data_IF_454293595244
#
_entry.id   IF_454293595244
#
_cell.length_a   1.000
_cell.length_b   1.000
_cell.length_c   1.000
_cell.angle_alpha   90.00
_cell.angle_beta   90.00
_cell.angle_gamma   90.00
#
_symmetry.space_group_name_H-M   'P 1'
#
loop_
_entity.id
_entity.type
_entity.pdbx_description
1 polymer ?
#
# COMPACT_ATOMS: atom_id res chain seq x y z
N UNK A 1 -9.76 1.43 7.81
CA UNK A 1 -7.98 1.62 7.04
C UNK A 1 -6.93 1.14 7.86
N UNK A 2 -6.76 2.02 8.94
CA UNK A 2 -5.35 2.08 9.72
C UNK A 2 -5.36 0.49 10.71
N UNK A 3 -6.31 0.36 11.05
CA UNK A 3 -6.14 -1.34 11.54
C UNK A 3 -5.54 -2.01 10.52
N UNK A 4 -6.35 -2.10 9.08
CA UNK A 4 -5.71 -3.04 8.13
C UNK A 4 -4.28 -3.00 7.51
N UNK A 5 -4.07 -1.23 7.94
CA UNK A 5 -1.92 -1.01 7.71
C UNK A 5 -1.33 -1.64 8.06
N UNK A 6 -2.01 -1.99 9.72
CA UNK A 6 -1.29 -2.55 11.02
C UNK A 6 -1.44 -3.83 10.50
N UNK A 7 -2.40 -4.60 10.31
CA UNK A 7 -2.50 -5.93 10.47
C UNK A 7 -1.51 -6.09 8.92
N UNK A 8 -1.40 -5.70 8.04
CA UNK A 8 -0.58 -6.03 6.64
C UNK A 8 1.08 -5.68 7.60
N UNK A 9 1.04 -4.69 8.19
CA UNK A 9 2.50 -4.44 8.52
C UNK A 9 3.10 -5.32 9.71
N UNK A 10 2.16 -6.39 10.73
CA UNK A 10 2.51 -6.77 11.43
C UNK A 10 2.91 -8.65 10.97
N UNK A 11 2.10 -8.49 9.97
CA UNK A 11 2.45 -9.64 9.18
C UNK A 11 3.37 -9.91 8.40
N UNK A 12 4.24 -8.57 7.60
CA UNK A 12 5.28 -8.42 7.09
C UNK A 12 6.46 -8.37 7.83
N UNK A 13 6.23 -8.05 9.40
CA UNK A 13 7.05 -7.53 10.28
C UNK A 13 7.55 -9.42 10.95
N UNK A 14 6.37 -10.35 10.76
CA UNK A 14 6.24 -11.26 10.84
C UNK A 14 7.62 -12.77 10.07
N UNK A 15 7.38 -12.10 8.56
CA UNK A 15 8.16 -12.75 8.29
C UNK A 15 9.34 -12.37 8.11
N UNK A 16 9.85 -11.36 8.66
CA UNK A 16 11.26 -11.08 8.64
C UNK A 16 11.69 -11.95 9.58
N UNK A 17 11.33 -12.52 10.93
CA UNK A 17 11.54 -13.79 12.21
C UNK A 17 11.39 -15.08 11.14
N UNK A 18 10.75 -15.33 10.25
CA UNK A 18 10.28 -16.67 9.97
C UNK A 18 10.67 -16.95 8.53
N UNK A 19 11.52 -17.38 7.76
CA UNK A 19 11.65 -16.50 6.25
C UNK A 19 11.18 -18.64 5.77
N UNK A 20 10.43 -18.14 4.85
CA UNK A 20 9.55 -19.52 4.36
C UNK A 20 10.45 -20.46 3.85
N UNK A 21 10.54 -21.84 4.41
CA UNK A 21 10.91 -23.23 4.08
C UNK A 21 10.63 -23.69 2.75
N UNK A 22 9.48 -23.71 2.94
CA UNK A 22 9.04 -24.56 1.77
C UNK A 22 7.43 -23.46 0.59
N UNK A 23 7.74 -24.21 -0.82
CA UNK A 23 6.06 -23.57 -1.31
C UNK A 23 4.96 -23.15 -0.62
N UNK A 24 4.86 -24.16 0.20
CA UNK A 24 3.11 -23.85 0.77
C UNK A 24 3.10 -23.02 1.88
N UNK A 25 4.21 -22.89 2.41
CA UNK A 25 4.06 -21.94 3.41
C UNK A 25 4.18 -20.76 2.84
N UNK A 26 4.89 -20.38 1.99
CA UNK A 26 4.97 -19.02 0.90
C UNK A 26 3.53 -18.85 0.19
N UNK A 27 2.80 -20.14 0.06
CA UNK A 27 1.32 -19.79 -0.62
C UNK A 27 1.08 -19.43 0.30
N UNK A 28 0.61 -20.02 1.48
CA UNK A 28 0.35 -19.37 2.98
C UNK A 28 0.59 -17.87 3.12
N UNK A 29 1.65 -17.20 3.47
CA UNK A 29 2.03 -15.82 3.67
C UNK A 29 1.12 -15.30 2.41
N UNK A 30 1.49 -15.16 1.32
CA UNK A 30 1.17 -14.77 -0.06
C UNK A 30 -0.24 -14.58 0.37
N UNK A 31 -1.46 -15.57 0.66
CA UNK A 31 -2.46 -15.42 0.40
C UNK A 31 -3.03 -14.64 1.87
N UNK A 32 -2.78 -15.13 3.19
CA UNK A 32 -2.60 -13.76 4.04
C UNK A 32 -2.50 -12.84 3.44
N UNK A 33 -1.28 -12.22 3.09
CA UNK A 33 -0.92 -10.76 2.48
C UNK A 33 -2.13 -10.59 1.39
N UNK A 34 -2.78 -11.14 1.11
CA UNK A 34 -3.85 -10.83 -0.36
C UNK A 34 -5.37 -10.44 0.80
N UNK A 35 -5.04 -10.60 1.65
CA UNK A 35 -6.46 -10.27 2.56
C UNK A 35 -6.48 -9.08 3.23
N UNK A 36 -5.22 -8.04 3.16
CA UNK A 36 -4.94 -7.20 3.40
C UNK A 36 -5.39 -6.28 2.35
N UNK A 37 -5.29 -6.51 1.14
CA UNK A 37 -5.88 -6.10 0.05
C UNK A 37 -7.42 -5.37 -0.38
N UNK A 38 -7.89 -6.40 0.74
CA UNK A 38 -9.27 -5.95 0.54
C UNK A 38 -9.96 -4.42 0.95
N UNK A 39 -9.36 -3.87 1.76
CA UNK A 39 -9.81 -2.74 2.04
C UNK A 39 -9.53 -1.53 1.46
N UNK A 40 -8.58 -1.89 -0.13
CA UNK A 40 -8.69 -0.76 -1.32
C UNK A 40 -10.23 -1.08 -1.71
N UNK A 41 -11.08 -1.95 -1.58
CA UNK A 41 -12.50 -1.89 -1.53
C UNK A 41 -13.03 -0.65 -1.07
N UNK A 42 -12.70 -0.06 0.09
CA UNK A 42 -13.07 0.96 0.93
C UNK A 42 -12.97 2.09 0.26
N UNK A 43 -12.07 2.49 -0.61
CA UNK A 43 -11.78 3.58 -1.56
C UNK A 43 -12.91 3.67 -2.35
N UNK A 44 -13.04 2.70 -2.73
CA UNK A 44 -13.86 2.63 -4.11
C UNK A 44 -15.40 2.76 -3.22
N UNK A 45 -15.98 2.63 -2.14
CA UNK A 45 -17.15 3.21 -1.29
C UNK A 45 -17.58 4.06 -0.92
N UNK A 46 -16.50 5.10 -0.24
CA UNK A 46 -15.88 6.03 0.07
C UNK A 46 -15.95 7.35 -1.44
N UNK A 47 -15.55 6.58 -2.26
CA UNK A 47 -15.96 7.41 -4.09
C UNK A 47 -17.05 7.67 -4.08
N UNK A 48 -17.75 6.58 -4.12
CA UNK A 48 -19.38 5.99 -4.58
C UNK A 48 -20.21 6.78 -3.51
N UNK A 49 -19.66 7.35 -2.15
CA UNK A 49 -20.96 8.35 -1.17
C UNK A 49 -20.25 9.58 -1.80
N UNK A 50 -19.13 10.24 -2.41
CA UNK A 50 -18.49 11.25 -2.73
C UNK A 50 -19.46 11.89 -3.94
N UNK A 51 -18.96 11.09 -5.15
CA UNK A 51 -20.02 11.09 -6.16
C UNK A 51 -21.13 12.14 -6.66
N UNK A 52 -22.19 11.63 -5.86
CA UNK A 52 -23.84 12.23 -5.29
C UNK A 52 -23.35 13.78 -5.31
N UNK A 53 -22.47 14.21 -3.87
CA UNK A 53 -22.75 15.03 -3.23
C UNK A 53 -21.62 15.89 -4.46
N UNK A 54 -20.09 15.86 -5.00
CA UNK A 54 -19.81 16.24 -5.98
C UNK A 54 -20.61 16.60 -7.13
N UNK A 55 -21.89 15.80 -8.04
CA UNK A 55 -22.45 16.01 -8.68
C UNK A 55 -23.62 16.94 -8.48
N UNK A 56 -23.87 17.39 -7.29
CA UNK A 56 -24.64 18.26 -6.64
C UNK A 56 -24.35 19.91 -6.25
N UNK A 57 -22.84 19.50 -6.41
CA UNK A 57 -22.38 20.78 -6.86
C UNK A 57 -21.90 21.04 -7.66
N UNK A 58 -21.63 20.12 -8.25
CA UNK A 58 -20.98 20.62 -10.14
C UNK A 58 -22.09 20.73 -11.22
N UNK A 59 -23.42 20.12 -10.83
CA UNK A 59 -24.68 20.34 -11.69
C UNK A 59 -24.20 19.36 -13.12
N UNK A 60 -23.24 18.48 -12.68
CA UNK A 60 -22.91 17.33 -13.50
C UNK A 60 -22.53 16.28 -13.44
N UNK A 61 -22.88 14.97 -13.79
CA UNK A 61 -22.67 13.69 -13.70
C UNK A 61 -20.80 13.62 -14.24
N UNK A 62 -19.90 13.17 -13.15
CA UNK A 62 -18.62 12.82 -13.26
C UNK A 62 -18.30 11.53 -13.11
N UNK A 63 -18.65 10.67 -12.24
CA UNK A 63 -18.41 9.84 -11.62
C UNK A 63 -17.35 8.49 -12.46
N UNK A 64 -17.49 8.53 -14.13
CA UNK A 64 -16.60 7.57 -14.59
C UNK A 64 -15.34 8.27 -14.64
N UNK A 65 -15.37 9.82 -15.15
CA UNK A 65 -13.98 10.54 -14.87
C UNK A 65 -13.06 10.24 -13.33
N UNK A 66 -14.27 10.47 -12.26
CA UNK A 66 -13.46 9.82 -10.67
C UNK A 66 -13.10 9.12 -11.07
N UNK A 67 -13.72 7.27 -11.06
CA UNK A 67 -12.82 5.91 -11.35
C UNK A 67 -11.81 6.19 -12.23
N UNK A 68 -11.79 6.57 -13.19
CA UNK A 68 -10.85 6.36 -14.02
C UNK A 68 -9.37 6.91 -13.39
N UNK A 69 -9.55 8.65 -12.30
CA UNK A 69 -9.00 8.97 -11.95
C UNK A 69 -8.43 8.30 -10.49
N UNK A 70 -9.03 7.58 -10.07
CA UNK A 70 -8.99 6.69 -8.76
C UNK A 70 -8.26 5.56 -9.36
N UNK A 71 -8.67 4.50 -10.45
CA UNK A 71 -7.91 3.37 -11.10
C UNK A 71 -6.39 4.09 -11.22
N UNK A 72 -6.19 5.57 -11.93
CA UNK A 72 -4.93 6.07 -12.76
C UNK A 72 -3.73 6.01 -11.16
N UNK A 73 -3.99 6.69 -10.50
CA UNK A 73 -3.53 6.57 -8.94
C UNK A 73 -3.01 5.50 -8.40
N UNK A 74 -4.09 4.98 -8.65
CA UNK A 74 -3.88 3.44 -8.27
C UNK A 74 -2.30 2.51 -8.95
N UNK A 75 -2.96 2.67 -10.56
CA UNK A 75 -1.23 2.33 -10.84
C UNK A 75 -0.17 3.06 -10.91
N UNK A 76 -0.49 4.48 -10.74
CA UNK A 76 1.19 5.54 -10.55
C UNK A 76 1.46 5.15 -9.35
N UNK A 77 0.76 4.77 -7.93
CA UNK A 77 1.13 4.42 -6.87
C UNK A 77 2.03 2.91 -6.87
N UNK A 78 1.56 2.02 -7.14
CA UNK A 78 2.28 0.93 -7.70
C UNK A 78 3.46 0.60 -8.58
N UNK A 79 3.80 1.53 -9.68
CA UNK A 79 4.54 2.08 -10.91
C UNK A 79 5.83 2.80 -10.01
N UNK A 80 5.60 3.95 -8.93
CA UNK A 80 6.21 4.48 -7.81
C UNK A 80 6.84 3.67 -6.47
N UNK A 81 5.86 2.33 -6.28
CA UNK A 81 6.85 1.70 -5.10
C UNK A 81 7.31 0.95 -5.93
N UNK A 82 7.39 0.13 -7.73
CA UNK A 82 8.42 -0.57 -7.71
C UNK A 82 9.66 0.36 -8.52
N UNK A 83 9.39 1.43 -8.74
CA UNK A 83 10.94 2.33 -8.72
C UNK A 83 11.48 2.60 -7.46
N UNK A 84 10.98 2.59 -6.44
CA UNK A 84 11.62 2.83 -5.28
C UNK A 84 12.46 1.76 -4.76
N UNK A 85 11.43 0.74 -4.96
CA UNK A 85 11.99 -0.78 -4.69
C UNK A 85 13.39 -1.03 -5.44
N UNK A 86 13.36 -0.73 -6.55
CA UNK A 86 14.74 -0.74 -8.14
C UNK A 86 15.96 0.41 -6.97
N UNK A 87 15.49 1.22 -6.82
CA UNK A 87 16.80 2.42 -6.12
C UNK A 87 16.84 1.82 -5.00
N UNK A 88 16.30 0.95 -4.27
CA UNK A 88 16.44 0.87 -2.99
C UNK A 88 17.26 -0.38 -2.93
N UNK A 89 17.19 -1.10 -3.69
CA UNK A 89 18.35 -2.24 -4.27
C UNK A 89 19.18 -2.42 -4.86
N UNK A 90 19.40 -1.19 -5.40
CA UNK A 90 20.70 -0.58 -6.67
C UNK A 90 21.63 -0.19 -5.20
N UNK A 91 21.06 0.96 -4.22
CA UNK A 91 21.78 1.33 -2.73
C UNK A 91 22.24 0.09 -2.35
N UNK A 92 21.85 -1.00 -1.99
CA UNK A 92 22.45 -2.17 -1.12
C UNK A 92 23.15 -3.09 -2.17
N UNK A 93 23.06 -2.49 -3.85
CA UNK A 93 24.35 -3.40 -3.97
C UNK A 93 24.30 -4.81 -3.99
N UNK A 94 22.63 -4.97 -4.48
CA UNK A 94 22.03 -6.14 -4.90
C UNK A 94 22.42 -6.71 -6.35
N UNK A 95 23.44 -7.83 -6.46
CA UNK A 95 23.46 -8.10 -7.81
C UNK A 95 22.44 -9.80 -7.95
N UNK A 96 21.77 -9.40 -9.02
CA UNK A 96 20.56 -10.11 -9.36
C UNK A 96 21.71 -11.98 -9.78
N UNK A 97 22.93 -11.46 -10.19
CA UNK A 97 23.65 -12.83 -10.32
C UNK A 97 24.08 -14.01 -9.43
N UNK A 98 24.43 -13.00 -8.23
CA UNK A 98 24.51 -14.20 -6.82
C UNK A 98 23.98 -13.45 -5.71
N UNK A 99 22.68 -14.36 -6.25
CA UNK A 99 21.80 -14.51 -5.22
C UNK A 99 21.83 -14.49 -3.66
N UNK A 100 23.17 -15.21 -3.43
CA UNK A 100 23.16 -15.35 -1.45
C UNK A 100 23.98 -13.98 -1.05
N UNK A 101 24.21 -13.46 -2.08
CA UNK A 101 25.18 -12.00 -1.40
C UNK A 101 24.22 -10.91 -0.44
N UNK A 102 22.86 -10.78 -0.93
CA UNK A 102 21.99 -9.89 -0.43
C UNK A 102 20.71 -10.57 -0.06
N UNK A 103 20.44 -11.42 0.42
CA UNK A 103 19.29 -11.95 1.08
C UNK A 103 18.50 -11.58 1.74
N UNK A 104 19.18 -10.96 2.82
CA UNK A 104 18.81 -10.47 4.03
C UNK A 104 18.29 -9.11 3.96
N UNK A 105 19.54 -8.55 2.82
CA UNK A 105 19.03 -6.58 2.66
C UNK A 105 17.81 -6.45 1.61
N UNK A 106 17.16 -7.57 0.89
CA UNK A 106 16.61 -7.89 -0.15
C UNK A 106 14.62 -8.41 0.88
N UNK A 107 15.13 -9.02 1.78
CA UNK A 107 14.05 -9.36 2.40
C UNK A 107 13.43 -8.03 3.46
N UNK A 108 14.70 -7.64 4.06
CA UNK A 108 14.56 -5.63 4.44
C UNK A 108 14.03 -5.07 3.83
N UNK A 109 13.76 -4.85 2.78
CA UNK A 109 13.33 -3.98 1.87
C UNK A 109 11.69 -4.44 1.52
N UNK A 110 11.64 -5.57 1.46
CA UNK A 110 10.28 -6.11 1.11
C UNK A 110 9.36 -6.01 1.91
N UNK A 111 10.35 -5.84 3.61
CA UNK A 111 9.13 -5.60 5.04
C UNK A 111 9.08 -4.61 5.51
N UNK A 112 10.11 -3.40 5.10
CA UNK A 112 10.19 -2.32 5.48
C UNK A 112 9.52 -1.40 4.81
N UNK A 113 9.15 -1.43 3.18
CA UNK A 113 8.97 -0.35 2.54
C UNK A 113 7.33 -0.23 2.55
N UNK A 114 6.67 -1.56 2.59
CA UNK A 114 5.00 -1.33 3.04
C UNK A 114 4.95 -0.66 3.84
N UNK A 115 5.43 -1.01 5.12
CA UNK A 115 5.33 -0.80 6.57
C UNK A 115 5.56 1.14 6.41
N UNK A 116 6.90 1.37 5.96
CA UNK A 116 6.84 2.66 5.85
C UNK A 116 5.63 4.09 5.35
N UNK A 117 5.38 3.31 4.29
CA UNK A 117 3.99 3.78 2.85
C UNK A 117 2.92 3.68 3.98
N UNK A 118 2.27 2.74 4.95
CA UNK A 118 1.21 2.80 6.00
C UNK A 118 1.67 3.40 7.02
N UNK A 119 2.63 3.41 7.39
CA UNK A 119 3.10 4.40 8.30
C UNK A 119 2.92 6.30 8.06
N UNK A 120 3.47 6.46 6.67
CA UNK A 120 3.19 7.99 6.57
C UNK A 120 1.47 8.34 5.67
N UNK A 121 1.00 7.00 5.42
CA UNK A 121 -0.55 6.96 5.01
C UNK A 121 -1.57 7.47 6.11
N UNK A 122 -1.03 6.74 7.25
CA UNK A 122 -1.71 6.93 8.58
C UNK A 122 -1.80 8.41 8.90
N UNK A 123 -0.02 8.77 9.19
CA UNK A 123 -0.05 9.93 9.31
C UNK A 123 -0.38 11.51 8.58
N UNK A 124 -0.48 11.05 7.25
CA UNK A 124 -1.30 11.97 6.52
C UNK A 124 -2.66 11.81 6.22
N UNK A 125 -3.54 10.73 6.94
CA UNK A 125 -4.66 10.67 7.51
C UNK A 125 -5.23 11.43 9.14
N UNK A 126 -4.04 11.32 10.17
CA UNK A 126 -4.13 11.65 11.35
C UNK A 126 -4.06 13.48 11.15
N UNK A 127 -3.09 13.64 10.57
CA UNK A 127 -3.19 15.00 9.58
C UNK A 127 -4.08 16.03 9.12
N UNK A 128 -5.03 15.58 8.00
CA UNK A 128 -6.19 16.25 7.62
C UNK A 128 -7.02 15.70 8.40
N UNK A 129 -7.31 14.57 9.67
CA UNK A 129 -8.60 14.96 10.36
C UNK A 129 -8.09 15.85 11.41
N UNK A 130 -7.08 16.03 11.87
CA UNK A 130 -6.66 17.32 12.68
C UNK A 130 -7.22 18.67 12.08
N UNK A 131 -6.67 18.86 10.55
CA UNK A 131 -7.37 20.63 9.59
C UNK A 131 -8.71 20.32 9.28
N UNK A 132 -9.36 19.45 9.22
CA UNK A 132 -10.93 19.28 9.20
C UNK A 132 -11.55 20.05 10.61
N UNK A 133 -11.22 19.36 11.61
CA UNK A 133 -11.55 19.28 13.35
C UNK A 133 -11.31 21.28 13.53
N UNK A 134 -10.12 21.50 13.00
CA UNK A 134 -9.97 22.96 12.76
C UNK A 134 -10.95 24.04 12.35
N UNK A 135 -11.03 23.57 10.99
CA UNK A 135 -11.74 24.39 10.29
C UNK A 135 -13.68 24.38 10.73
N UNK A 136 -14.07 23.83 11.51
CA UNK A 136 -16.01 23.65 12.21
C UNK A 136 -15.78 24.34 13.42
#
# INVERSE_FOLDING_TARGET
MMAMGLLISGLLVTTLVQEPRGLAQAMGFSMILGTGFVGLLFTYSMLADLIPQDAARCGRGRSAFLFALLNLMQKFGVAAAIAVSYLALDLVGFDPKNGTAAAREVHLIFALQPTVSWIVMVGLLLWMHRELARAS
#
